data_IF_077526488044
#
_entry.id   IF_077526488044
#
_cell.length_a   1.000
_cell.length_b   1.000
_cell.length_c   1.000
_cell.angle_alpha   90.00
_cell.angle_beta   90.00
_cell.angle_gamma   90.00
#
_symmetry.space_group_name_H-M   'P 1'
#
loop_
_entity.id
_entity.type
_entity.pdbx_description
1 polymer ?
#
# COMPACT_ATOMS: atom_id res chain seq x y z
N UNK A 1 -40.61 58.18 -32.84
CA UNK A 1 -40.14 57.11 -33.52
C UNK A 1 -39.78 56.53 -32.10
N UNK A 2 -40.38 55.87 -31.99
CA UNK A 2 -39.60 54.74 -29.97
C UNK A 2 -38.89 53.87 -30.51
N UNK A 3 -37.51 54.03 -30.20
CA UNK A 3 -36.33 52.38 -30.70
C UNK A 3 -37.05 51.57 -29.40
N UNK A 4 -37.05 50.46 -30.07
CA UNK A 4 -37.33 49.08 -29.04
C UNK A 4 -35.99 48.52 -28.50
N UNK A 5 -36.11 49.01 -27.38
CA UNK A 5 -34.85 47.65 -26.72
C UNK A 5 -35.05 46.26 -27.19
N UNK A 6 -34.26 45.73 -27.70
CA UNK A 6 -33.62 44.53 -28.43
C UNK A 6 -33.28 43.72 -26.98
N UNK A 7 -34.67 42.86 -26.88
CA UNK A 7 -34.17 41.39 -26.31
C UNK A 7 -33.08 40.96 -26.33
N UNK A 8 -32.34 41.17 -25.28
CA UNK A 8 -30.87 40.27 -25.37
C UNK A 8 -31.07 38.73 -24.64
N UNK A 9 -31.43 37.57 -25.84
CA UNK A 9 -31.28 36.57 -25.31
C UNK A 9 -30.77 35.80 -24.43
N UNK A 10 -31.07 35.40 -23.20
CA UNK A 10 -30.65 34.94 -22.71
C UNK A 10 -30.15 33.30 -22.96
N UNK A 11 -28.99 33.58 -23.78
CA UNK A 11 -28.48 32.39 -23.70
C UNK A 11 -28.28 31.41 -22.37
N UNK A 12 -28.53 29.90 -22.41
CA UNK A 12 -29.08 29.56 -21.28
C UNK A 12 -27.88 28.70 -21.49
N UNK A 13 -26.48 28.33 -20.94
CA UNK A 13 -25.62 27.98 -20.94
C UNK A 13 -25.94 26.45 -20.51
N UNK A 14 -26.13 25.58 -21.67
CA UNK A 14 -25.97 24.41 -21.05
C UNK A 14 -25.06 24.01 -20.29
N UNK A 15 -25.02 23.24 -19.36
CA UNK A 15 -23.62 22.79 -18.70
C UNK A 15 -22.63 22.18 -19.22
N UNK A 16 -22.73 21.50 -20.08
CA UNK A 16 -21.80 20.74 -21.33
C UNK A 16 -20.66 21.79 -21.65
N UNK A 17 -21.08 22.70 -22.03
CA UNK A 17 -20.08 23.43 -23.09
C UNK A 17 -18.82 24.20 -21.87
N UNK A 18 -19.06 23.72 -20.60
CA UNK A 18 -17.55 24.93 -19.79
C UNK A 18 -16.52 23.67 -19.44
N UNK A 19 -16.68 22.23 -19.48
CA UNK A 19 -15.81 21.46 -19.17
C UNK A 19 -14.80 21.45 -20.53
N UNK A 20 -13.87 22.37 -20.85
CA UNK A 20 -12.80 21.87 -21.90
C UNK A 20 -12.31 20.64 -21.34
N UNK A 21 -12.78 19.40 -22.27
CA UNK A 21 -12.20 18.16 -22.26
C UNK A 21 -11.31 18.43 -23.46
N UNK A 22 -9.92 18.55 -23.31
CA UNK A 22 -9.47 18.55 -24.07
C UNK A 22 -8.46 16.89 -23.78
N UNK A 23 -8.88 15.83 -24.87
CA UNK A 23 -8.42 14.49 -24.88
C UNK A 23 -7.15 14.76 -23.86
N UNK A 24 -6.97 14.08 -22.47
CA UNK A 24 -5.82 14.36 -21.75
C UNK A 24 -4.81 13.15 -21.74
N UNK A 25 -3.84 12.73 -22.60
CA UNK A 25 -3.41 11.56 -22.32
C UNK A 25 -1.99 12.24 -21.83
N UNK A 26 -1.59 11.35 -20.54
CA UNK A 26 -0.31 11.65 -20.05
C UNK A 26 0.65 10.36 -20.63
N UNK A 27 1.64 10.94 -21.33
CA UNK A 27 2.50 9.74 -21.79
C UNK A 27 3.85 10.21 -21.31
N UNK A 28 4.77 9.00 -21.20
CA UNK A 28 6.05 9.45 -20.74
C UNK A 28 6.15 9.89 -19.66
N UNK A 29 7.40 10.83 -19.61
CA UNK A 29 8.05 11.60 -18.40
C UNK A 29 6.42 11.88 -17.70
N UNK A 30 5.13 12.33 -18.16
CA UNK A 30 4.12 13.10 -17.24
C UNK A 30 3.36 11.92 -16.47
N UNK A 31 3.26 10.63 -17.29
CA UNK A 31 2.61 9.15 -16.94
C UNK A 31 3.49 8.75 -15.87
N UNK A 32 4.73 8.88 -16.31
CA UNK A 32 5.93 8.33 -15.10
C UNK A 32 5.67 9.06 -13.90
N UNK A 33 5.70 10.89 -13.42
CA UNK A 33 5.50 11.84 -12.36
C UNK A 33 4.22 11.39 -11.80
N UNK A 34 3.30 11.07 -12.80
CA UNK A 34 1.85 10.95 -11.98
C UNK A 34 1.60 9.25 -11.00
N UNK A 35 2.19 8.25 -11.89
CA UNK A 35 2.66 7.02 -11.18
C UNK A 35 3.44 6.86 -10.17
N UNK A 36 4.46 7.82 -10.30
CA UNK A 36 5.95 8.12 -8.87
C UNK A 36 4.83 8.83 -8.00
N UNK A 37 3.93 9.46 -8.10
CA UNK A 37 3.31 10.16 -6.69
C UNK A 37 2.45 9.27 -6.51
N UNK A 38 1.37 8.40 -7.22
CA UNK A 38 1.04 7.23 -6.81
C UNK A 38 1.71 6.26 -5.86
N UNK A 39 2.38 5.87 -6.30
CA UNK A 39 3.14 5.13 -5.57
C UNK A 39 3.75 5.52 -3.77
N UNK A 40 4.28 7.20 -4.21
CA UNK A 40 4.31 7.75 -3.30
C UNK A 40 3.54 8.43 -2.19
N UNK A 41 2.56 8.16 -2.56
CA UNK A 41 1.05 7.77 -1.75
C UNK A 41 0.55 6.65 -0.81
N UNK A 42 1.73 6.00 -1.19
CA UNK A 42 1.57 4.67 -0.45
C UNK A 42 1.67 4.98 0.92
N UNK A 43 1.42 4.31 1.86
CA UNK A 43 1.66 4.10 3.22
C UNK A 43 2.82 3.19 3.59
N UNK A 44 2.91 2.24 2.82
CA UNK A 44 3.96 1.30 2.99
C UNK A 44 5.47 1.92 3.34
N UNK A 45 6.06 3.41 2.48
CA UNK A 45 7.36 3.39 2.74
C UNK A 45 7.11 4.15 4.14
N UNK A 46 6.36 4.56 4.60
CA UNK A 46 6.60 5.24 6.13
C UNK A 46 6.43 3.83 6.94
N UNK A 47 6.09 2.76 6.66
CA UNK A 47 7.04 1.76 7.86
C UNK A 47 8.12 1.20 7.57
N UNK A 48 8.57 1.34 6.53
CA UNK A 48 9.96 0.82 5.98
C UNK A 48 9.70 -0.13 5.03
N UNK A 49 9.31 -0.37 4.27
CA UNK A 49 8.76 -1.50 3.18
C UNK A 49 9.97 -0.74 1.92
N UNK A 50 10.90 -1.61 1.70
CA UNK A 50 12.05 -1.86 0.45
C UNK A 50 11.17 -1.55 -1.03
N UNK A 51 11.83 -0.09 -1.28
CA UNK A 51 10.72 0.11 -2.96
C UNK A 51 12.33 -0.08 -4.24
N UNK A 52 11.44 -1.12 -5.00
CA UNK A 52 12.97 -0.81 -6.09
C UNK A 52 12.02 -0.93 -7.11
N UNK A 53 12.54 0.25 -7.82
CA UNK A 53 12.12 0.85 -9.27
C UNK A 53 13.18 0.30 -10.52
N UNK A 54 12.29 -0.03 -11.75
CA UNK A 54 13.33 -0.04 -12.99
C UNK A 54 13.02 -1.86 -12.67
N UNK A 55 11.61 -2.90 -12.50
CA UNK A 55 11.73 -3.95 -12.44
C UNK A 55 10.82 -4.37 -13.41
N UNK A 56 11.60 -4.34 -15.08
CA UNK A 56 11.02 -5.01 -15.75
C UNK A 56 10.66 -6.11 -16.43
N UNK A 57 10.95 -7.48 -15.38
CA UNK A 57 11.01 -9.06 -15.97
C UNK A 57 11.49 -9.68 -14.39
N UNK A 58 11.13 -10.71 -14.06
CA UNK A 58 11.74 -11.31 -13.22
C UNK A 58 12.92 -11.08 -12.89
N UNK A 59 13.05 -10.80 -11.46
CA UNK A 59 14.27 -10.45 -10.95
C UNK A 59 14.92 -10.83 -9.92
N UNK A 60 16.06 -10.92 -9.62
CA UNK A 60 16.72 -11.76 -8.40
C UNK A 60 17.08 -10.97 -7.19
N UNK A 61 16.67 -11.13 -6.10
CA UNK A 61 16.85 -10.37 -4.69
C UNK A 61 18.00 -11.11 -4.17
N UNK A 62 19.07 -10.53 -3.90
CA UNK A 62 19.97 -11.59 -3.14
C UNK A 62 19.98 -10.32 -1.46
N UNK A 63 20.13 -12.27 -0.45
CA UNK A 63 20.50 -11.32 0.78
C UNK A 63 21.64 -12.24 0.85
N UNK A 64 22.57 -11.63 0.91
CA UNK A 64 23.93 -12.06 1.44
C UNK A 64 24.33 -11.86 3.08
N UNK A 65 24.31 -13.07 3.55
CA UNK A 65 24.77 -13.31 4.80
C UNK A 65 26.28 -13.50 4.75
N UNK A 66 27.19 -13.33 5.89
CA UNK A 66 28.97 -13.52 5.93
C UNK A 66 28.61 -14.02 7.28
N UNK A 67 29.18 -15.38 6.78
CA UNK A 67 30.07 -16.14 8.28
C UNK A 67 30.80 -15.05 8.90
N UNK A 68 31.53 -15.95 9.77
CA UNK A 68 32.49 -15.57 10.82
C UNK A 68 33.71 -15.17 10.00
N UNK A 69 33.85 -13.73 10.08
CA UNK A 69 35.10 -13.64 9.06
C UNK A 69 36.44 -12.97 10.01
N UNK A 70 36.68 -13.08 11.36
CA UNK A 70 37.47 -12.99 12.56
C UNK A 70 37.98 -14.10 12.52
N UNK A 71 39.18 -14.25 12.69
CA UNK A 71 39.77 -15.50 13.09
C UNK A 71 41.42 -15.08 13.90
N UNK A 72 41.56 -16.37 14.85
CA UNK A 72 43.14 -16.12 15.35
C UNK A 72 44.20 -15.81 14.58
N UNK A 73 44.69 -14.98 14.68
CA UNK A 73 45.80 -14.84 14.34
C UNK A 73 46.90 -16.05 13.97
N UNK A 74 47.61 -16.16 12.72
CA UNK A 74 48.07 -17.79 12.47
C UNK A 74 49.00 -17.22 10.80
N UNK A 75 50.27 -17.93 11.33
CA UNK A 75 50.96 -17.08 10.19
C UNK A 75 51.37 -17.37 8.76
N UNK A 76 50.45 -18.63 8.35
CA UNK A 76 50.14 -19.44 7.00
C UNK A 76 48.67 -19.04 7.26
N UNK A 77 48.12 -18.44 5.54
CA UNK A 77 47.04 -17.89 5.22
C UNK A 77 45.90 -19.38 5.28
N UNK A 78 44.77 -19.14 6.42
CA UNK A 78 43.82 -19.71 6.22
C UNK A 78 42.95 -19.04 6.09
N UNK A 79 41.86 -19.46 5.21
CA UNK A 79 40.41 -18.60 4.24
C UNK A 79 39.48 -18.81 5.04
N UNK A 80 39.12 -18.09 6.01
CA UNK A 80 37.64 -18.12 7.08
C UNK A 80 36.83 -17.15 6.30
N UNK A 81 35.28 -17.91 6.59
CA UNK A 81 34.41 -16.42 6.19
C UNK A 81 34.09 -17.25 4.78
N UNK A 82 32.25 -17.69 5.26
CA UNK A 82 31.95 -18.16 3.97
C UNK A 82 30.39 -17.02 3.38
N UNK A 83 30.72 -17.05 2.68
CA UNK A 83 28.63 -15.82 1.85
C UNK A 83 28.30 -16.68 1.31
N UNK A 84 26.77 -17.01 2.02
CA UNK A 84 25.88 -17.59 1.98
C UNK A 84 25.14 -16.64 0.95
N UNK A 85 24.43 -16.35 -0.64
CA UNK A 85 23.36 -15.99 -0.87
C UNK A 85 22.04 -16.50 -0.94
N UNK A 86 20.94 -16.51 -0.16
CA UNK A 86 19.47 -16.16 -0.34
C UNK A 86 19.07 -15.42 -1.60
N UNK A 87 18.53 -16.47 -2.40
CA UNK A 87 17.60 -16.14 -3.67
C UNK A 87 16.67 -15.68 -3.14
N UNK A 88 15.50 -14.30 -3.82
CA UNK A 88 14.10 -13.95 -4.12
C UNK A 88 13.89 -13.54 -5.21
N UNK A 89 12.92 -14.05 -5.50
CA UNK A 89 12.50 -13.52 -6.92
C UNK A 89 11.17 -12.44 -6.65
N UNK A 90 11.42 -11.34 -7.34
CA UNK A 90 10.53 -10.47 -7.83
C UNK A 90 9.93 -10.76 -9.14
N UNK A 91 8.65 -10.50 -9.74
CA UNK A 91 7.81 -10.50 -10.91
C UNK A 91 6.79 -9.56 -10.99
N UNK A 92 6.99 -8.72 -12.13
CA UNK A 92 6.28 -7.67 -11.68
C UNK A 92 4.84 -8.05 -12.97
N UNK A 93 4.08 -7.70 -12.59
CA UNK A 93 2.48 -8.04 -12.98
C UNK A 93 1.68 -6.62 -13.53
N UNK A 94 1.38 -6.59 -14.74
CA UNK A 94 0.73 -5.63 -15.81
C UNK A 94 -0.82 -5.66 -14.72
N UNK A 95 -1.12 -4.12 -14.58
CA UNK A 95 -2.51 -4.09 -13.94
C UNK A 95 -2.87 -2.71 -14.85
N UNK A 96 -4.10 -2.83 -15.20
CA UNK A 96 -5.08 -1.82 -15.98
C UNK A 96 -6.14 -1.34 -15.00
N UNK A 97 -6.57 -0.28 -15.10
CA UNK A 97 -7.59 0.78 -15.23
C UNK A 97 -8.81 1.18 -16.33
N UNK A 98 -9.69 0.32 -16.68
CA UNK A 98 -10.47 0.78 -17.59
C UNK A 98 -11.68 1.35 -16.99
N UNK A 99 -12.42 2.37 -17.25
CA UNK A 99 -13.59 3.14 -17.12
C UNK A 99 -14.45 3.62 -18.04
N UNK A 100 -15.61 3.55 -17.81
CA UNK A 100 -16.33 4.07 -18.74
C UNK A 100 -17.28 4.61 -17.79
N UNK A 101 -17.68 6.39 -17.63
CA UNK A 101 -18.88 6.41 -16.85
C UNK A 101 -19.44 7.65 -17.64
N UNK A 102 -20.71 8.41 -17.27
CA UNK A 102 -21.78 9.33 -17.91
C UNK A 102 -21.05 10.01 -16.64
N UNK A 103 -20.92 11.59 -17.48
CA UNK A 103 -20.15 12.66 -16.60
C UNK A 103 -21.56 13.61 -15.60
N UNK A 104 -23.06 13.16 -15.56
CA UNK A 104 -24.29 13.58 -14.63
C UNK A 104 -23.87 13.38 -13.87
N UNK A 105 -23.35 11.63 -13.20
CA UNK A 105 -23.11 11.02 -11.78
C UNK A 105 -22.14 11.92 -11.44
N UNK A 106 -21.20 12.39 -11.85
CA UNK A 106 -20.50 13.54 -10.91
C UNK A 106 -20.38 14.38 -10.64
N UNK A 107 -21.09 15.31 -12.04
CA UNK A 107 -21.67 16.72 -12.09
C UNK A 107 -21.69 17.21 -10.71
N UNK A 108 -22.77 17.21 -10.11
CA UNK A 108 -23.43 18.03 -8.72
C UNK A 108 -22.31 17.82 -8.11
N UNK A 109 -21.73 16.48 -7.40
CA UNK A 109 -20.44 16.83 -6.72
C UNK A 109 -19.40 17.35 -6.98
N UNK A 110 -18.60 17.56 -8.19
CA UNK A 110 -18.15 18.45 -8.53
C UNK A 110 -17.89 19.89 -8.21
N UNK A 111 -19.32 20.93 -9.04
CA UNK A 111 -19.92 21.72 -8.48
C UNK A 111 -19.66 21.82 -7.56
N UNK A 112 -20.34 21.00 -6.27
CA UNK A 112 -19.72 21.55 -5.02
C UNK A 112 -18.95 22.07 -4.51
N UNK A 113 -17.90 20.89 -4.93
CA UNK A 113 -16.63 20.98 -4.13
C UNK A 113 -15.77 22.09 -4.70
N UNK A 114 -16.28 22.56 -6.09
CA UNK A 114 -15.43 23.28 -6.38
C UNK A 114 -15.48 24.97 -5.94
N UNK A 115 -17.38 24.76 -6.02
CA UNK A 115 -18.15 26.43 -5.31
C UNK A 115 -17.28 26.16 -3.61
N UNK A 116 -17.29 25.08 -2.85
CA UNK A 116 -17.02 24.85 -1.77
C UNK A 116 -15.01 24.99 -1.84
N UNK A 117 -14.21 25.24 -2.58
CA UNK A 117 -13.12 25.73 -2.77
C UNK A 117 -12.70 27.10 -2.67
N UNK A 118 -13.86 27.64 -4.02
CA UNK A 118 -14.14 29.27 -4.64
C UNK A 118 -14.37 30.08 -3.35
N UNK A 119 -15.46 29.76 -2.51
CA UNK A 119 -15.78 30.30 -0.92
C UNK A 119 -14.71 29.80 -0.03
N UNK A 120 -13.80 29.36 -0.21
CA UNK A 120 -12.41 29.58 0.79
C UNK A 120 -11.22 30.26 0.63
N UNK A 121 -11.35 30.83 -0.72
CA UNK A 121 -10.35 31.46 -1.33
C UNK A 121 -9.22 30.86 -2.03
N UNK A 122 -9.55 29.57 -2.58
CA UNK A 122 -9.07 28.59 -3.19
C UNK A 122 -8.97 28.24 -4.81
N UNK A 123 -8.41 28.16 -5.71
CA UNK A 123 -8.31 28.34 -7.01
C UNK A 123 -9.03 26.62 -7.69
N UNK A 124 -9.87 26.77 -8.37
CA UNK A 124 -10.87 25.71 -8.42
C UNK A 124 -10.12 24.95 -9.76
N UNK A 125 -10.26 23.49 -9.58
CA UNK A 125 -9.50 22.94 -9.85
C UNK A 125 -10.16 22.47 -11.40
N UNK A 126 -9.53 21.47 -12.33
CA UNK A 126 -10.36 20.99 -13.78
C UNK A 126 -11.22 19.79 -13.52
N UNK A 127 -12.25 19.88 -14.04
CA UNK A 127 -12.98 18.22 -13.80
C UNK A 127 -12.02 17.13 -14.23
N UNK A 128 -10.71 17.17 -14.68
CA UNK A 128 -9.66 15.98 -14.86
C UNK A 128 -9.16 15.93 -13.86
N UNK A 129 -8.44 17.23 -13.21
CA UNK A 129 -7.51 16.82 -12.19
C UNK A 129 -8.53 16.70 -10.63
N UNK A 130 -9.32 17.06 -10.79
CA UNK A 130 -10.10 16.75 -9.21
C UNK A 130 -10.59 15.28 -9.74
N UNK A 131 -11.01 14.83 -10.37
CA UNK A 131 -11.51 13.44 -11.24
C UNK A 131 -10.23 11.95 -10.98
N UNK A 132 -8.79 12.64 -11.49
CA UNK A 132 -7.62 12.18 -10.94
C UNK A 132 -7.07 12.03 -9.42
N UNK A 133 -7.35 13.12 -8.83
CA UNK A 133 -7.16 13.08 -7.47
C UNK A 133 -7.64 11.66 -6.55
N UNK A 134 -9.10 11.64 -7.18
CA UNK A 134 -9.99 10.56 -6.76
C UNK A 134 -9.57 9.30 -6.81
N UNK A 135 -9.10 9.31 -8.14
CA UNK A 135 -8.98 7.97 -8.87
C UNK A 135 -7.75 7.01 -8.25
N UNK A 136 -6.41 8.81 -7.99
CA UNK A 136 -5.06 8.27 -7.67
C UNK A 136 -5.29 7.75 -6.39
N UNK A 137 -6.04 7.84 -5.13
CA UNK A 137 -6.61 7.66 -3.79
C UNK A 137 -7.20 6.22 -3.73
N UNK A 138 -7.97 6.10 -4.58
CA UNK A 138 -8.86 4.57 -5.22
C UNK A 138 -7.35 4.16 -5.35
N UNK A 139 -6.47 3.75 -6.30
CA UNK A 139 -5.13 3.30 -7.03
C UNK A 139 -4.41 3.04 -5.62
N UNK A 140 -4.00 3.75 -4.86
CA UNK A 140 -3.18 3.60 -4.12
C UNK A 140 -3.36 2.53 -2.43
N UNK A 141 -5.02 2.84 -2.41
CA UNK A 141 -5.58 1.55 -1.91
C UNK A 141 -5.69 0.26 -2.09
N UNK A 142 -5.94 0.24 -3.18
CA UNK A 142 -5.90 -0.83 -3.98
C UNK A 142 -4.46 -1.64 -4.39
N UNK A 143 -3.42 -0.56 -4.64
CA UNK A 143 -1.65 -1.15 -4.03
C UNK A 143 -1.35 -1.69 -3.15
N UNK A 144 -2.21 -1.45 -2.16
CA UNK A 144 -1.88 -1.49 -0.74
C UNK A 144 -2.32 -2.65 -0.47
N UNK A 145 -4.19 -3.29 -0.90
CA UNK A 145 -4.70 -4.45 -0.84
C UNK A 145 -3.62 -5.66 -1.43
N UNK A 146 -2.97 -5.28 -2.70
CA UNK A 146 -2.52 -6.05 -3.59
C UNK A 146 -1.17 -6.54 -2.91
N UNK A 147 -0.32 -5.83 -2.48
CA UNK A 147 0.80 -5.68 -1.78
C UNK A 147 0.35 -6.68 -0.85
N UNK A 148 -0.27 -6.74 0.37
CA UNK A 148 -0.76 -7.72 1.90
C UNK A 148 -1.37 -8.73 1.12
N UNK A 149 -2.95 -8.37 -0.23
CA UNK A 149 -3.62 -9.66 0.23
C UNK A 149 -3.80 -10.48 -1.09
N UNK A 150 -3.14 -10.14 -2.06
CA UNK A 150 -2.53 -10.43 -3.25
C UNK A 150 -2.38 -11.95 -3.71
N UNK A 151 -3.73 -12.36 -4.18
CA UNK A 151 -3.61 -14.10 -4.45
C UNK A 151 -4.00 -14.32 -6.21
N UNK A 152 -2.71 -15.35 -6.69
CA UNK A 152 -3.13 -15.84 -8.30
C UNK A 152 -4.30 -16.79 -8.21
N UNK A 153 -4.19 -17.61 -6.99
CA UNK A 153 -5.08 -18.53 -7.04
C UNK A 153 -6.49 -18.06 -6.78
N UNK A 154 -6.54 -17.37 -6.08
CA UNK A 154 -8.29 -16.41 -6.04
C UNK A 154 -9.11 -16.68 -6.75
N UNK A 155 -10.59 -17.79 -6.44
CA UNK A 155 -11.67 -17.71 -7.31
C UNK A 155 -12.46 -16.48 -6.70
N UNK A 156 -12.63 -15.80 -5.81
CA UNK A 156 -13.84 -14.96 -6.20
C UNK A 156 -13.83 -13.73 -6.73
N UNK A 157 -14.84 -13.61 -7.36
CA UNK A 157 -15.66 -12.28 -8.27
C UNK A 157 -15.60 -11.22 -7.97
N UNK A 158 -15.60 -11.05 -6.51
CA UNK A 158 -15.25 -9.81 -5.89
C UNK A 158 -13.96 -9.34 -5.64
N UNK A 159 -13.15 -7.68 -6.18
CA UNK A 159 -12.06 -7.78 -5.85
C UNK A 159 -11.23 -8.34 -6.65
N UNK A 160 -11.17 -8.38 -8.14
CA UNK A 160 -10.43 -9.34 -8.93
C UNK A 160 -9.42 -8.49 -9.38
N UNK A 161 -9.16 -7.36 -8.96
CA UNK A 161 -7.42 -6.77 -8.78
C UNK A 161 -6.56 -7.91 -7.62
N UNK A 162 -7.36 -8.19 -6.70
CA UNK A 162 -6.22 -9.41 -6.07
C UNK A 162 -5.62 -10.37 -6.39
N UNK A 163 -6.02 -10.97 -7.80
CA UNK A 163 -5.36 -11.93 -8.82
C UNK A 163 -4.18 -11.34 -9.49
N UNK A 164 -3.89 -10.48 -9.40
CA UNK A 164 -2.82 -9.77 -10.03
C UNK A 164 -1.46 -10.33 -10.06
N UNK A 165 -1.25 -10.46 -8.74
CA UNK A 165 0.52 -10.99 -7.98
C UNK A 165 -0.11 -11.94 -7.16
N UNK A 166 1.22 -12.32 -6.61
CA UNK A 166 0.82 -13.26 -5.09
C UNK A 166 1.74 -12.09 -3.92
N UNK A 167 0.62 -11.68 -2.99
CA UNK A 167 1.24 -10.50 -2.23
C UNK A 167 1.68 -11.26 -0.90
N UNK A 168 2.17 -10.28 0.39
CA UNK A 168 2.98 -10.80 1.63
C UNK A 168 2.23 -11.98 2.31
N UNK A 169 0.84 -11.58 2.43
CA UNK A 169 0.34 -13.12 3.11
C UNK A 169 0.80 -14.39 2.28
N UNK A 170 0.42 -14.11 0.93
CA UNK A 170 0.04 -15.64 0.26
C UNK A 170 2.12 -16.12 0.65
N UNK A 171 3.25 -15.16 0.01
CA UNK A 171 4.56 -15.31 0.38
C UNK A 171 5.19 -15.70 1.29
N UNK A 172 4.53 -15.95 2.67
CA UNK A 172 4.56 -15.79 3.70
C UNK A 172 4.78 -17.85 4.36
N UNK A 173 4.89 -18.28 2.89
CA UNK A 173 4.66 -19.95 2.64
C UNK A 173 5.82 -20.52 3.73
N UNK A 174 7.25 -19.86 3.86
CA UNK A 174 8.19 -20.50 4.77
C UNK A 174 8.64 -19.49 6.04
N UNK A 175 7.20 -19.18 6.25
CA UNK A 175 7.40 -18.48 7.86
C UNK A 175 6.73 -19.15 8.79
N UNK A 176 7.45 -18.59 10.37
CA UNK A 176 6.68 -19.50 11.41
C UNK A 176 5.25 -19.06 11.57
N UNK A 177 4.68 -20.09 11.16
CA UNK A 177 3.24 -19.87 11.74
C UNK A 177 2.57 -20.09 12.83
N UNK A 178 1.79 -19.68 13.56
CA UNK A 178 1.08 -19.78 15.00
C UNK A 178 -0.12 -19.60 14.29
N UNK A 179 -0.36 -20.48 15.67
CA UNK A 179 -2.40 -20.69 15.77
C UNK A 179 -2.84 -19.61 15.95
N UNK A 180 -3.66 -19.16 15.24
CA UNK A 180 -4.48 -17.75 15.05
C UNK A 180 -5.66 -18.22 14.98
N UNK A 181 -6.60 -17.23 16.29
CA UNK A 181 -8.28 -17.18 16.41
C UNK A 181 -8.80 -16.19 15.72
N UNK A 182 -9.80 -15.92 15.81
CA UNK A 182 -10.31 -14.50 15.76
C UNK A 182 -10.22 -13.84 16.70
N UNK A 183 -9.62 -12.50 16.16
CA UNK A 183 -9.16 -11.27 17.37
C UNK A 183 -10.40 -10.92 17.38
N UNK A 184 -10.49 -10.92 19.01
CA UNK A 184 -11.31 -9.84 19.86
C UNK A 184 -10.71 -9.25 20.98
N UNK A 185 -11.09 -8.64 21.57
CA UNK A 185 -10.20 -7.54 22.90
C UNK A 185 -9.71 -8.53 23.77
N UNK A 186 -10.58 -9.42 24.27
CA UNK A 186 -9.75 -10.37 25.30
C UNK A 186 -8.43 -10.97 24.83
N UNK A 187 -8.53 -11.79 23.23
CA UNK A 187 -7.51 -12.74 23.24
C UNK A 187 -6.05 -11.40 22.08
N UNK A 188 -6.43 -10.31 21.55
CA UNK A 188 -5.96 -9.78 21.00
C UNK A 188 -4.00 -9.54 21.36
N UNK A 189 -3.93 -9.40 22.30
CA UNK A 189 -2.82 -8.76 23.41
C UNK A 189 -2.20 -10.33 23.22
N UNK A 190 -2.60 -11.22 23.68
CA UNK A 190 -2.12 -12.81 23.65
C UNK A 190 -1.67 -13.22 22.35
N UNK A 191 -2.10 -12.82 21.77
CA UNK A 191 -1.88 -13.43 19.97
C UNK A 191 -1.07 -12.42 19.75
N UNK A 192 -1.10 -11.28 19.44
CA UNK A 192 0.14 -10.41 19.63
C UNK A 192 1.35 -10.65 19.37
N UNK A 193 1.97 -11.18 21.36
CA UNK A 193 2.72 -11.89 21.93
C UNK A 193 3.03 -12.89 21.68
N UNK A 194 2.29 -14.14 21.66
CA UNK A 194 2.72 -15.17 20.81
C UNK A 194 2.98 -15.36 19.64
N UNK A 195 2.72 -14.11 18.58
CA UNK A 195 3.55 -14.03 16.94
C UNK A 195 4.48 -13.21 17.53
N UNK A 196 4.99 -12.30 18.36
CA UNK A 196 6.13 -11.56 18.28
C UNK A 196 7.08 -12.53 19.39
N UNK A 197 6.85 -13.54 20.08
CA UNK A 197 8.17 -14.46 20.72
C UNK A 197 8.23 -15.81 19.27
N UNK A 198 7.74 -15.87 18.93
CA UNK A 198 7.73 -17.00 17.75
C UNK A 198 8.68 -16.52 16.57
N UNK A 199 8.18 -14.89 16.29
CA UNK A 199 9.71 -14.64 15.45
C UNK A 199 10.68 -14.14 16.25
N UNK A 200 11.17 -14.42 17.24
CA UNK A 200 12.09 -13.93 17.87
C UNK A 200 12.77 -15.06 18.37
N UNK A 201 12.18 -16.35 18.30
CA UNK A 201 12.47 -17.15 17.92
C UNK A 201 13.21 -17.68 16.88
N UNK A 202 12.35 -17.46 15.71
CA UNK A 202 12.75 -17.49 14.12
C UNK A 202 13.99 -16.76 13.82
N UNK A 203 13.90 -15.58 14.36
CA UNK A 203 15.30 -14.64 14.32
C UNK A 203 16.63 -15.44 14.99
N UNK A 204 16.59 -15.38 16.08
CA UNK A 204 17.81 -16.15 17.00
C UNK A 204 17.92 -17.72 15.87
N UNK A 205 16.88 -18.42 15.47
CA UNK A 205 17.76 -19.73 15.01
C UNK A 205 18.38 -19.34 13.57
N UNK A 206 18.67 -18.65 13.42
CA UNK A 206 19.36 -17.99 12.23
C UNK A 206 20.10 -16.39 12.32
N UNK A 207 20.75 -16.28 13.98
CA UNK A 207 21.63 -15.92 14.32
C UNK A 207 21.29 -14.36 14.44
N UNK A 208 19.93 -13.66 13.58
CA UNK A 208 19.56 -12.23 13.68
C UNK A 208 19.00 -11.55 15.26
N UNK A 209 19.55 -10.88 15.39
CA UNK A 209 19.09 -9.60 16.93
C UNK A 209 17.87 -9.17 16.37
N UNK A 210 16.63 -9.37 16.69
CA UNK A 210 15.44 -8.70 16.46
C UNK A 210 15.40 -7.49 16.87
N UNK A 211 16.13 -6.61 16.34
CA UNK A 211 16.22 -4.73 16.62
C UNK A 211 14.50 -4.40 15.84
N UNK A 212 14.36 -3.17 17.35
CA UNK A 212 13.46 -2.83 17.24
C UNK A 212 12.53 -1.61 16.24
N UNK A 213 13.53 -1.05 15.70
CA UNK A 213 13.51 -0.30 14.63
C UNK A 213 13.26 -0.68 12.62
N UNK A 214 13.68 -2.56 12.79
CA UNK A 214 13.84 -2.72 11.59
C UNK A 214 12.46 -4.07 12.03
N UNK A 215 12.25 -4.69 13.26
CA UNK A 215 11.19 -5.60 13.54
C UNK A 215 10.19 -5.14 14.00
N UNK A 216 9.09 -5.30 13.08
CA UNK A 216 7.43 -4.61 13.67
C UNK A 216 6.64 -5.46 13.29
N UNK A 217 5.31 -4.97 13.87
CA UNK A 217 4.09 -6.06 14.14
C UNK A 217 3.25 -5.64 12.74
N UNK A 218 3.04 -5.80 11.60
CA UNK A 218 1.96 -5.48 10.22
C UNK A 218 -0.06 -6.06 10.95
N UNK A 219 -0.28 -5.11 11.58
CA UNK A 219 -1.50 -5.64 11.91
C UNK A 219 -2.79 -4.90 11.03
N UNK A 220 -4.22 -5.56 10.63
CA UNK A 220 -5.30 -4.38 9.93
C UNK A 220 -5.36 -3.59 10.77
N UNK A 221 -5.56 -2.50 10.24
CA UNK A 221 -6.49 -1.27 10.78
C UNK A 221 -7.47 -1.25 11.52
N UNK A 222 -8.44 -2.09 11.38
CA UNK A 222 -9.45 -2.81 12.14
C UNK A 222 -9.14 -3.21 13.54
N UNK A 223 -8.08 -4.40 13.63
CA UNK A 223 -7.54 -5.15 14.54
C UNK A 223 -7.08 -4.78 15.05
N UNK A 224 -6.19 -3.38 15.16
CA UNK A 224 -5.19 -2.73 15.61
C UNK A 224 -6.50 -1.69 16.82
N UNK A 225 -7.53 -0.76 16.14
CA UNK A 225 -8.37 -0.62 17.00
C UNK A 225 -9.01 -1.63 18.37
N UNK A 226 -9.26 -2.88 18.09
CA UNK A 226 -9.40 -3.69 19.13
C UNK A 226 -8.16 -4.09 19.94
N UNK A 227 -7.20 -3.95 19.48
CA UNK A 227 -5.88 -3.69 20.63
C UNK A 227 -5.80 -2.49 20.77
N UNK A 228 -6.05 -1.16 20.96
CA UNK A 228 -6.18 0.09 21.91
C UNK A 228 -7.43 0.06 22.57
N UNK A 229 -8.33 -0.82 22.23
CA UNK A 229 -9.50 -1.03 22.95
C UNK A 229 -9.27 -2.25 24.57
N UNK A 230 -8.46 -3.27 24.01
CA UNK A 230 -7.83 -3.98 24.69
C UNK A 230 -6.98 -3.79 25.77
N UNK A 231 -5.75 -2.55 25.25
CA UNK A 231 -4.99 -1.96 26.11
C UNK A 231 -5.38 -0.93 26.85
N UNK A 232 -6.69 -0.11 26.71
CA UNK A 232 -7.16 0.83 27.29
C UNK A 232 -8.08 0.26 28.42
N UNK A 233 -8.28 -0.97 28.50
CA UNK A 233 -9.35 -1.65 29.20
C UNK A 233 -8.03 -2.34 30.41
N UNK A 234 -6.99 -2.90 29.91
CA UNK A 234 -5.53 -2.85 30.93
C UNK A 234 -5.15 -2.13 31.79
N UNK A 235 -4.96 -0.89 31.29
CA UNK A 235 -4.69 0.58 32.15
C UNK A 235 -5.59 1.09 33.32
N UNK A 236 -7.25 0.60 32.95
CA UNK A 236 -8.30 0.82 34.22
C UNK A 236 -8.29 -0.13 35.41
N UNK A 237 -7.72 -1.37 35.21
CA UNK A 237 -7.79 -2.74 36.19
C UNK A 237 -6.46 -2.44 37.36
N UNK A 238 -6.96 -3.20 38.19
CA UNK A 238 -5.64 -2.85 38.94
C UNK A 238 -4.85 -3.65 39.54
N UNK A 239 -4.10 -3.54 37.87
CA UNK A 239 -2.18 -4.36 37.89
C UNK A 239 -1.46 -3.44 37.81
N UNK A 240 -1.21 -3.49 38.73
CA UNK A 240 0.76 -3.14 38.69
C UNK A 240 1.49 -2.38 37.44
N UNK A 241 2.36 -1.19 38.27
CA UNK A 241 3.12 -0.71 36.98
C UNK A 241 4.16 -1.61 36.04
N UNK A 242 3.87 -2.72 35.71
CA UNK A 242 4.54 -3.52 35.03
C UNK A 242 4.23 -3.95 33.56
N UNK A 243 3.11 -3.74 33.78
CA UNK A 243 1.75 -3.62 32.20
C UNK A 243 2.24 -2.45 31.65
N UNK A 244 2.96 -1.30 32.00
CA UNK A 244 3.33 -0.11 31.26
C UNK A 244 4.25 0.15 30.45
N UNK A 245 5.52 -1.07 30.91
CA UNK A 245 6.86 -1.25 30.35
C UNK A 245 6.45 -1.61 29.24
N UNK A 246 5.90 -2.72 29.18
CA UNK A 246 5.70 -3.41 28.11
C UNK A 246 4.94 -2.77 26.88
N UNK A 247 4.36 -2.21 26.96
CA UNK A 247 2.93 -1.53 26.19
C UNK A 247 3.06 0.10 26.61
N UNK A 248 3.08 0.62 25.22
CA UNK A 248 3.84 2.26 25.32
C UNK A 248 2.81 2.69 23.87
N UNK A 249 1.89 3.74 23.88
CA UNK A 249 1.70 4.44 23.15
C UNK A 249 2.35 5.66 23.27
N UNK A 250 2.80 5.85 22.00
CA UNK A 250 4.17 7.68 21.76
C UNK A 250 3.54 8.10 21.01
N UNK A 251 2.85 9.25 21.05
CA UNK A 251 2.08 10.02 19.99
C UNK A 251 1.28 8.98 19.52
N UNK A 252 1.29 8.64 17.62
CA UNK A 252 0.27 8.01 17.51
C UNK A 252 0.80 6.44 17.13
N UNK A 253 1.26 6.14 17.36
CA UNK A 253 2.12 4.84 17.57
C UNK A 253 2.36 4.15 18.55
N UNK A 254 1.78 2.79 18.74
CA UNK A 254 1.53 1.95 19.19
C UNK A 254 2.65 0.91 19.47
N UNK A 255 3.35 0.50 20.78
CA UNK A 255 3.94 -0.42 21.15
C UNK A 255 4.07 -1.55 21.56
N UNK A 256 4.35 -2.56 21.74
CA UNK A 256 3.63 -4.12 21.92
C UNK A 256 5.09 -4.78 22.67
N UNK A 257 5.48 -5.10 23.32
CA UNK A 257 6.75 -6.03 23.81
C UNK A 257 8.34 -4.87 23.37
N UNK A 258 8.06 -3.35 22.92
CA UNK A 258 8.68 -2.58 22.41
C UNK A 258 8.89 -2.68 20.99
N UNK A 259 8.25 -3.19 20.81
CA UNK A 259 7.80 -3.56 18.88
C UNK A 259 6.96 -2.76 18.42
N UNK A 260 6.74 -2.14 17.25
CA UNK A 260 6.13 -1.17 16.68
C UNK A 260 4.80 -1.73 16.03
N UNK A 261 3.69 -1.48 15.96
CA UNK A 261 2.60 -2.06 15.66
C UNK A 261 2.20 -0.77 14.50
N UNK A 262 2.38 -1.71 13.33
CA UNK A 262 2.25 -1.16 12.03
C UNK A 262 0.50 -1.08 11.63
N UNK A 263 0.07 -0.38 11.30
CA UNK A 263 -1.63 -0.35 10.89
C UNK A 263 -1.75 -0.54 8.94
N UNK A 264 -1.63 -1.69 8.73
CA UNK A 264 -1.84 -2.19 7.28
C UNK A 264 -3.37 -2.63 6.85
N UNK A 265 -3.26 -3.02 5.20
CA UNK A 265 -4.79 -3.85 4.76
C UNK A 265 -4.58 -4.82 4.19
N UNK A 266 -4.52 -5.51 5.38
CA UNK A 266 -4.36 -7.38 5.23
C UNK A 266 -5.61 -7.96 5.85
N UNK A 267 -5.40 -9.14 5.74
CA UNK A 267 -7.02 -9.98 5.57
C UNK A 267 -7.30 -9.66 6.99
N UNK A 268 -8.25 -9.68 7.32
CA UNK A 268 -9.11 -9.94 8.93
C UNK A 268 -8.51 -10.88 9.57
N UNK A 269 -8.09 -10.99 11.08
CA UNK A 269 -7.26 -11.67 11.88
C UNK A 269 -5.96 -12.74 11.33
N UNK A 270 -5.52 -11.34 10.62
CA UNK A 270 -3.98 -11.37 10.21
C UNK A 270 -2.76 -10.68 11.16
N UNK A 271 -2.00 -11.39 11.90
CA UNK A 271 -0.52 -10.55 12.42
C UNK A 271 0.23 -11.25 11.92
N UNK A 272 1.31 -10.19 11.58
CA UNK A 272 3.13 -10.50 10.61
C UNK A 272 3.97 -9.23 11.81
N UNK A 273 5.10 -10.44 12.02
CA UNK A 273 5.81 -10.19 12.69
C UNK A 273 7.44 -10.45 12.19
N UNK A 274 7.90 -9.15 12.12
CA UNK A 274 9.58 -9.54 11.02
C UNK A 274 10.01 -7.94 10.91
N UNK A 275 11.27 -8.23 9.97
CA UNK A 275 11.92 -7.12 9.16
C UNK A 275 11.26 -6.69 8.21
N UNK A 276 10.38 -5.52 8.49
CA UNK A 276 9.48 -5.00 7.12
C UNK A 276 10.48 -4.42 6.18
N UNK A 277 11.57 -4.45 6.06
CA UNK A 277 12.84 -4.08 5.39
C UNK A 277 12.89 -4.94 4.18
N UNK A 278 12.69 -6.31 4.85
CA UNK A 278 12.88 -7.73 4.16
C UNK A 278 11.51 -7.50 3.04
N UNK A 279 10.43 -6.76 3.20
CA UNK A 279 9.19 -6.76 2.23
C UNK A 279 9.63 -5.76 1.26
N UNK A 280 9.28 -6.00 -0.42
CA UNK A 280 10.15 -5.43 -1.23
C UNK A 280 8.61 -5.39 -2.02
N UNK A 281 8.28 -3.74 -2.21
CA UNK A 281 7.85 -3.59 -3.23
C UNK A 281 8.07 -3.15 -4.65
N UNK A 282 8.20 -4.03 -5.76
CA UNK A 282 8.88 -3.75 -6.98
C UNK A 282 7.54 -2.72 -7.77
N UNK A 283 8.31 -2.19 -8.72
CA UNK A 283 7.54 -1.26 -9.85
C UNK A 283 8.87 -0.85 -11.18
N UNK A 284 7.77 -0.29 -12.46
CA UNK A 284 8.81 0.17 -12.81
C UNK A 284 8.02 1.82 -13.35
N UNK A 285 8.71 2.72 -12.69
CA UNK A 285 8.05 3.84 -13.72
C UNK A 285 8.86 4.71 -14.91
N UNK A 286 9.97 4.11 -15.51
CA UNK A 286 10.63 3.62 -16.78
C UNK A 286 9.55 3.04 -17.91
N UNK A 287 8.67 2.34 -17.23
CA UNK A 287 7.78 1.65 -18.48
C UNK A 287 7.30 2.67 -19.20
N UNK A 288 7.52 1.79 -20.62
CA UNK A 288 6.37 2.70 -22.04
C UNK A 288 5.39 2.29 -21.70
N UNK A 289 5.17 1.50 -21.58
CA UNK A 289 3.75 1.09 -20.97
C UNK A 289 2.38 1.96 -20.36
N UNK A 290 3.47 2.92 -19.44
CA UNK A 290 2.53 3.97 -18.19
C UNK A 290 1.94 4.65 -19.17
N UNK A 291 0.52 4.38 -19.31
CA UNK A 291 -0.53 5.47 -19.92
C UNK A 291 -1.49 5.64 -18.90
N UNK A 292 -1.81 6.56 -18.96
CA UNK A 292 -3.14 7.57 -17.87
C UNK A 292 -3.81 8.53 -19.38
N UNK A 293 -5.19 7.79 -19.83
CA UNK A 293 -5.71 8.71 -20.57
C UNK A 293 -6.97 8.81 -19.80
N UNK A 294 -7.84 10.24 -20.32
CA UNK A 294 -8.95 10.52 -19.76
C UNK A 294 -9.47 10.86 -21.53
N UNK A 295 -10.28 10.02 -21.89
CA UNK A 295 -11.00 10.51 -23.15
C UNK A 295 -12.54 10.55 -23.05
N UNK A 296 -12.89 11.65 -23.77
CA UNK A 296 -14.10 12.68 -24.10
C UNK A 296 -14.88 11.50 -25.29
N UNK A 297 -15.81 10.89 -24.33
CA UNK A 297 -16.48 9.96 -25.54
C UNK A 297 -17.65 10.86 -26.28
N UNK A 298 -18.01 12.26 -26.21
CA UNK A 298 -18.88 13.26 -26.98
C UNK A 298 -18.73 13.48 -28.40
N UNK A 299 -17.10 13.53 -28.34
CA UNK A 299 -16.33 14.35 -29.45
C UNK A 299 -16.16 12.94 -30.44
N UNK A 300 -16.13 11.30 -30.08
CA UNK A 300 -15.67 10.27 -30.90
C UNK A 300 -17.23 9.20 -31.06
N UNK A 301 -18.04 9.10 -29.77
CA UNK A 301 -19.51 8.35 -30.04
C UNK A 301 -20.68 9.07 -30.44
N UNK A 302 -20.67 10.34 -29.70
CA UNK A 302 -21.90 11.15 -29.10
C UNK A 302 -22.27 10.97 -27.58
N UNK A 303 -21.60 10.34 -27.40
CA UNK A 303 -22.13 9.56 -25.55
C UNK A 303 -21.67 10.58 -24.73
N UNK A 304 -22.67 11.35 -23.89
CA UNK A 304 -22.35 11.81 -22.90
C UNK A 304 -21.14 11.30 -21.60
N UNK A 305 -20.76 10.25 -22.06
CA UNK A 305 -19.54 9.23 -21.38
C UNK A 305 -17.65 10.05 -21.12
N UNK A 306 -17.48 9.76 -20.63
CA UNK A 306 -15.71 9.51 -20.47
C UNK A 306 -15.04 8.07 -19.99
N UNK A 307 -14.10 7.92 -20.45
CA UNK A 307 -13.28 6.97 -20.50
C UNK A 307 -12.20 7.29 -19.89
N UNK A 308 -11.48 6.26 -18.47
CA UNK A 308 -10.50 6.35 -18.49
C UNK A 308 -10.07 4.92 -18.35
N UNK A 309 -8.48 5.49 -18.94
CA UNK A 309 -7.60 4.00 -19.26
C UNK A 309 -6.40 4.09 -18.45
N UNK A 310 -5.60 3.57 -17.27
CA UNK A 310 -4.87 3.67 -16.72
C UNK A 310 -3.56 2.16 -16.92
N UNK A 311 -2.86 2.26 -17.35
CA UNK A 311 -1.78 0.99 -17.44
C UNK A 311 -0.50 1.31 -16.43
N UNK A 312 -0.34 0.38 -15.50
CA UNK A 312 1.06 0.38 -14.56
C UNK A 312 1.46 -1.10 -14.04
N UNK A 313 2.61 -0.86 -13.59
CA UNK A 313 2.89 -2.25 -12.87
C UNK A 313 3.28 -2.64 -11.37
N UNK A 314 3.30 -3.41 -11.02
CA UNK A 314 3.39 -3.92 -9.65
C UNK A 314 3.91 -5.50 -9.21
N UNK A 315 4.71 -5.29 -8.16
CA UNK A 315 5.99 -6.77 -8.32
C UNK A 315 5.86 -7.07 -6.48
N UNK A 316 5.69 -7.70 -5.40
CA UNK A 316 5.66 -8.51 -4.93
C UNK A 316 7.06 -9.16 -4.27
N UNK A 317 7.67 -8.81 -3.07
CA UNK A 317 8.37 -9.94 -2.83
C UNK A 317 8.89 -9.85 -1.52
N UNK A 318 9.25 -11.37 -1.02
CA UNK A 318 10.05 -11.21 0.41
C UNK A 318 11.27 -11.89 0.13
N UNK A 319 12.37 -11.18 1.23
CA UNK A 319 13.69 -11.60 1.19
C UNK A 319 13.52 -12.69 2.62
N UNK A 320 14.14 -13.77 2.59
CA UNK A 320 14.47 -14.18 3.77
C UNK A 320 13.06 -14.47 4.97
N UNK A 321 11.71 -14.61 4.05
CA UNK A 321 10.15 -15.54 4.76
C UNK A 321 10.07 -16.38 5.84
N UNK A 322 11.65 -17.13 6.25
CA UNK A 322 12.20 -17.71 7.53
C UNK A 322 12.22 -16.85 8.61
N UNK A 323 12.56 -15.15 8.96
CA UNK A 323 12.39 -14.45 9.63
C UNK A 323 10.75 -14.00 10.12
N UNK A 324 10.13 -14.61 10.15
CA UNK A 324 9.10 -14.19 9.72
C UNK A 324 8.06 -14.99 10.64
N UNK A 325 7.43 -14.44 11.64
CA UNK A 325 6.08 -15.07 12.13
C UNK A 325 4.72 -14.53 11.70
N UNK A 326 4.01 -15.21 11.42
CA UNK A 326 2.25 -14.70 11.37
C UNK A 326 1.94 -15.56 11.89
N UNK A 327 0.61 -14.71 12.41
CA UNK A 327 -0.99 -15.84 12.98
C UNK A 327 -1.75 -15.57 12.07
N UNK A 328 -2.72 -16.44 11.51
CA UNK A 328 -3.45 -16.41 11.12
C UNK A 328 -5.13 -17.42 11.23
N UNK A 329 -6.20 -16.33 11.78
CA UNK A 329 -7.37 -17.43 11.80
C UNK A 329 -8.18 -18.06 10.60
#
# INVERSE_FOLDING_TARGET
MKTNPTLKKKQYYMPGSFIDFSNITYCGKEAQQIFAKDIFDIDLRSYGVTFMDGVKGKRKIYNGDMGDVWQVYTCPFTPQGEVSLAEAFIEPAEIKVNMEECFDKFWDTYLVEQTSITLNGGIPQTFSEWFFARLRKKMAKEYQEIFWQGDTARTATTKTYLKVTDGVEKKLSGATQVTGAAITVDNVIAQVEATINAGIAAADSYEVDPDPETFKVAMRYQDVRVLETALGKLCCGNSTQQVFSNYAKRGDKIYVLGYEIVPTMQTKNTIIFGPIRNLVLGFDTFDSHLEYKLIDMRDTTGDNSFRVIALSNIATGIVMPELFAYSKA
#
